data_IF_841267392042
#
_entry.id   IF_841267392042
#
_cell.length_a   1.000
_cell.length_b   1.000
_cell.length_c   1.000
_cell.angle_alpha   90.00
_cell.angle_beta   90.00
_cell.angle_gamma   90.00
#
_symmetry.space_group_name_H-M   'P 1'
#
loop_
_entity.id
_entity.type
_entity.pdbx_description
1 polymer ?
#
# COMPACT_ATOMS: atom_id res chain seq x y z
N UNK A 1 -0.78 30.95 69.57
CA UNK A 1 -1.65 31.95 68.36
C UNK A 1 -0.78 32.41 67.29
N UNK A 2 -0.58 31.30 66.33
CA UNK A 2 -0.12 30.98 65.04
C UNK A 2 -0.05 31.84 64.00
N UNK A 3 -0.14 33.11 63.99
CA UNK A 3 -0.45 34.09 62.72
C UNK A 3 0.38 33.59 61.49
N UNK A 4 -0.94 32.78 60.82
CA UNK A 4 -0.46 32.57 59.01
C UNK A 4 -0.15 33.49 58.58
N UNK A 5 0.99 33.69 58.28
CA UNK A 5 1.50 35.02 57.38
C UNK A 5 0.68 34.68 56.02
N UNK A 6 -0.15 35.59 55.30
CA UNK A 6 -0.69 35.05 54.27
C UNK A 6 0.17 36.49 52.97
N UNK A 7 1.27 35.39 52.36
CA UNK A 7 1.77 36.10 51.60
C UNK A 7 1.21 36.51 49.90
N UNK A 8 0.82 37.83 50.15
CA UNK A 8 0.03 37.97 48.84
C UNK A 8 1.40 38.51 47.67
N UNK A 9 1.10 37.61 46.80
CA UNK A 9 1.88 37.52 44.85
C UNK A 9 1.47 38.71 44.49
N UNK A 10 3.16 39.33 44.07
CA UNK A 10 3.36 40.54 43.45
C UNK A 10 2.26 40.31 41.97
N UNK A 11 2.01 41.28 41.68
CA UNK A 11 0.85 41.01 40.14
C UNK A 11 2.40 40.75 39.13
N UNK A 12 3.37 40.85 38.84
CA UNK A 12 4.44 40.82 38.31
C UNK A 12 4.95 38.94 38.33
N UNK A 13 4.83 38.17 39.78
CA UNK A 13 4.80 36.90 40.02
C UNK A 13 3.47 36.13 39.37
N UNK A 14 2.91 36.64 39.15
CA UNK A 14 1.41 35.75 38.24
C UNK A 14 1.40 36.08 37.01
N UNK A 15 1.97 37.53 36.54
CA UNK A 15 2.16 37.25 34.63
C UNK A 15 3.47 36.70 34.47
N UNK A 16 4.50 36.33 35.21
CA UNK A 16 5.50 35.42 34.60
C UNK A 16 5.26 34.05 34.60
N UNK A 17 4.43 33.59 35.82
CA UNK A 17 3.75 32.26 35.60
C UNK A 17 2.93 31.91 34.83
N UNK A 18 1.83 33.00 34.68
CA UNK A 18 0.94 32.78 33.24
C UNK A 18 2.02 33.20 32.12
N UNK A 19 2.97 33.54 31.84
CA UNK A 19 3.56 33.34 30.84
C UNK A 19 4.32 32.47 30.03
N UNK A 20 4.72 31.46 31.67
CA UNK A 20 5.67 30.54 31.32
C UNK A 20 4.68 29.17 31.26
N UNK A 21 3.10 29.53 31.87
CA UNK A 21 2.42 28.43 31.98
C UNK A 21 1.61 28.53 30.15
N UNK A 22 1.97 29.42 30.02
CA UNK A 22 0.97 29.32 28.04
C UNK A 22 2.07 29.19 27.27
N UNK A 23 3.53 29.10 27.84
CA UNK A 23 4.58 28.83 26.76
C UNK A 23 4.40 27.43 26.68
N UNK A 24 5.00 26.97 27.51
CA UNK A 24 4.58 24.92 28.05
C UNK A 24 3.18 24.67 27.47
N UNK A 25 2.24 25.42 27.52
CA UNK A 25 0.79 24.60 26.98
C UNK A 25 0.99 24.64 25.62
N UNK A 26 1.45 25.96 24.77
CA UNK A 26 1.72 25.68 23.42
C UNK A 26 2.50 25.16 22.87
N UNK A 27 4.62 24.51 23.52
CA UNK A 27 4.84 23.34 22.69
C UNK A 27 4.37 22.06 23.24
N UNK A 28 3.86 21.77 24.33
CA UNK A 28 2.77 20.77 24.41
C UNK A 28 1.66 20.21 23.50
N UNK A 29 0.78 21.58 23.14
CA UNK A 29 0.08 20.94 22.08
C UNK A 29 0.51 20.78 20.61
N UNK A 30 1.87 21.38 20.31
CA UNK A 30 2.61 21.28 19.18
C UNK A 30 2.85 19.74 19.26
N UNK A 31 3.60 19.70 20.47
CA UNK A 31 4.15 18.39 20.05
C UNK A 31 3.03 17.19 20.36
N UNK A 32 1.72 17.23 20.78
CA UNK A 32 0.57 16.51 20.64
C UNK A 32 0.07 16.82 19.65
N UNK A 33 -0.03 17.54 18.64
CA UNK A 33 -0.67 17.51 17.10
C UNK A 33 0.39 16.67 16.22
N UNK A 34 1.68 17.20 16.62
CA UNK A 34 3.10 16.50 16.08
C UNK A 34 2.74 14.91 16.18
N UNK A 35 2.54 14.59 16.99
CA UNK A 35 2.69 12.94 17.51
C UNK A 35 1.29 12.38 17.18
N UNK A 36 0.26 13.16 16.61
CA UNK A 36 -1.48 12.13 16.21
C UNK A 36 -1.06 12.38 14.76
N UNK A 37 -0.39 13.10 14.42
CA UNK A 37 0.11 12.97 12.88
C UNK A 37 0.94 12.25 11.89
N UNK A 38 1.79 11.66 13.23
CA UNK A 38 3.17 10.88 13.20
C UNK A 38 2.13 9.56 13.19
N UNK A 39 1.93 9.28 14.31
CA UNK A 39 0.86 7.97 14.09
C UNK A 39 -0.61 7.65 13.21
N UNK A 40 -1.46 8.78 12.91
CA UNK A 40 -2.10 8.74 11.59
C UNK A 40 -1.46 8.17 10.53
N UNK A 41 -0.34 8.85 10.75
CA UNK A 41 0.70 8.14 8.78
C UNK A 41 1.06 6.97 9.07
N UNK A 42 1.61 6.32 10.41
CA UNK A 42 1.80 5.06 10.78
C UNK A 42 1.07 4.26 10.77
N UNK A 43 -0.57 4.55 11.23
CA UNK A 43 -1.57 3.36 10.84
C UNK A 43 -2.21 3.47 9.63
N UNK A 44 -1.73 4.46 8.96
CA UNK A 44 -2.39 4.20 7.40
C UNK A 44 -1.56 3.22 6.44
N UNK A 45 0.14 3.47 6.78
CA UNK A 45 1.08 2.51 6.40
C UNK A 45 1.13 1.24 6.45
N UNK A 46 0.28 0.59 8.26
CA UNK A 46 0.61 -0.36 8.55
C UNK A 46 -0.72 -1.13 7.84
N UNK A 47 -1.83 -0.38 7.30
CA UNK A 47 -2.96 -0.93 6.70
C UNK A 47 -2.78 -1.40 5.40
N UNK A 48 -1.85 -0.57 4.62
CA UNK A 48 -1.57 -0.19 3.46
C UNK A 48 -0.73 -1.98 3.00
N UNK A 49 0.51 -1.91 3.94
CA UNK A 49 1.27 -3.42 3.99
C UNK A 49 0.46 -4.40 4.09
N UNK A 50 -0.39 -4.37 5.33
CA UNK A 50 -1.56 -5.74 5.48
C UNK A 50 -2.26 -6.02 4.18
N UNK A 51 -2.67 -4.64 3.70
CA UNK A 51 -3.68 -4.71 2.29
C UNK A 51 -2.62 -5.83 0.97
N UNK A 52 -1.42 -5.53 1.40
CA UNK A 52 -0.41 -5.49 0.45
C UNK A 52 0.11 -6.80 0.22
N UNK A 53 0.54 -7.48 1.67
CA UNK A 53 0.77 -9.01 2.19
C UNK A 53 -0.12 -9.72 1.69
N UNK A 54 -1.44 -9.86 1.89
CA UNK A 54 -3.01 -10.11 1.88
C UNK A 54 -2.85 -10.53 0.20
N UNK A 55 -2.53 -9.15 -0.64
CA UNK A 55 -2.93 -9.38 -1.89
C UNK A 55 -1.85 -10.31 -2.87
N UNK A 56 -0.29 -9.84 -2.28
CA UNK A 56 0.77 -10.66 -2.82
C UNK A 56 1.21 -12.11 -2.36
N UNK A 57 0.39 -12.74 -1.33
CA UNK A 57 0.22 -14.24 -1.16
C UNK A 57 -0.94 -14.54 -2.12
N UNK A 58 -1.75 -13.88 -2.27
CA UNK A 58 -3.53 -14.39 -2.92
C UNK A 58 -2.60 -14.31 -4.50
N UNK A 59 -2.44 -13.31 -4.88
CA UNK A 59 -1.72 -13.43 -6.71
C UNK A 59 -0.65 -14.39 -6.91
N UNK A 60 0.17 -14.59 -5.48
CA UNK A 60 1.43 -15.80 -5.94
C UNK A 60 0.78 -17.35 -5.94
N UNK A 61 -0.54 -16.97 -5.01
CA UNK A 61 -1.08 -18.55 -4.97
C UNK A 61 -1.71 -18.54 -6.25
N UNK A 62 -2.46 -17.45 -6.86
CA UNK A 62 -3.05 -17.32 -7.99
C UNK A 62 -2.16 -18.11 -9.30
N UNK A 63 -1.11 -17.04 -9.50
CA UNK A 63 -0.08 -17.77 -10.44
C UNK A 63 0.44 -18.88 -10.38
N UNK A 64 0.22 -19.38 -9.41
CA UNK A 64 1.65 -21.04 -9.17
C UNK A 64 -0.09 -22.14 -9.62
N UNK A 65 -1.12 -21.60 -9.58
CA UNK A 65 -2.64 -22.32 -9.98
C UNK A 65 -2.62 -22.44 -11.26
N UNK A 66 -2.40 -20.87 -11.85
CA UNK A 66 -3.03 -20.43 -13.28
C UNK A 66 -1.79 -21.84 -14.17
N UNK A 67 -2.90 -21.90 -15.26
CA UNK A 67 -2.24 -22.56 -16.95
C UNK A 67 -2.18 -21.58 -17.74
N UNK A 68 -2.35 -20.35 -18.08
CA UNK A 68 -1.99 -19.59 -18.40
C UNK A 68 -2.19 -18.11 -17.72
N UNK A 69 -1.82 -16.83 -18.50
CA UNK A 69 -1.63 -15.69 -17.99
C UNK A 69 -1.87 -14.76 -19.06
N UNK A 70 -2.94 -13.70 -19.32
CA UNK A 70 -2.62 -13.27 -20.16
C UNK A 70 -2.84 -11.36 -19.86
N UNK A 71 -2.41 -10.67 -20.57
CA UNK A 71 -2.16 -9.21 -20.04
C UNK A 71 -2.85 -8.31 -21.02
N UNK A 72 -3.69 -7.40 -20.44
CA UNK A 72 -4.20 -6.45 -21.77
C UNK A 72 -4.22 -4.87 -20.94
N UNK A 73 -3.85 -4.47 -21.40
CA UNK A 73 -4.05 -2.88 -21.08
C UNK A 73 -5.09 -2.14 -21.32
N UNK A 74 -6.38 -1.60 -20.57
CA UNK A 74 -7.30 -0.94 -20.67
C UNK A 74 -7.10 0.23 -20.53
N UNK A 75 -6.60 0.99 -21.91
CA UNK A 75 -6.55 2.41 -22.03
C UNK A 75 -5.75 3.62 -20.71
N UNK A 76 -4.66 4.08 -20.73
CA UNK A 76 -3.77 4.36 -19.52
C UNK A 76 -2.90 3.52 -18.64
N UNK A 77 -2.75 4.11 -17.53
CA UNK A 77 -2.56 2.99 -16.37
C UNK A 77 -3.02 2.01 -15.56
N UNK A 78 -4.04 1.87 -16.50
CA UNK A 78 -4.78 1.05 -15.93
C UNK A 78 -4.31 -0.92 -16.85
N UNK A 79 -4.10 -1.71 -15.97
CA UNK A 79 -4.11 -2.94 -16.77
C UNK A 79 -4.76 -4.44 -15.89
N UNK A 80 -5.22 -4.93 -16.82
CA UNK A 80 -5.98 -6.44 -16.35
C UNK A 80 -4.92 -7.17 -16.87
N UNK A 81 -5.06 -8.07 -15.82
CA UNK A 81 -4.57 -9.21 -15.86
C UNK A 81 -5.52 -10.35 -15.92
N UNK A 82 -5.36 -11.62 -16.25
CA UNK A 82 -6.10 -12.59 -16.31
C UNK A 82 -5.57 -14.15 -16.29
N UNK A 83 -6.01 -14.45 -15.43
CA UNK A 83 -5.47 -15.82 -14.81
C UNK A 83 -5.98 -17.39 -15.14
N UNK A 84 -6.14 -17.91 -15.66
CA UNK A 84 -6.80 -19.15 -16.33
C UNK A 84 -6.25 -20.43 -15.50
N UNK A 85 -7.36 -21.11 -14.44
CA UNK A 85 -6.96 -22.23 -14.04
C UNK A 85 -7.37 -22.96 -14.73
N UNK A 86 -7.19 -24.83 -14.28
CA UNK A 86 -7.51 -25.98 -14.91
C UNK A 86 -8.75 -26.12 -14.99
N UNK A 87 -9.69 -25.43 -13.74
CA UNK A 87 -11.13 -25.96 -13.83
C UNK A 87 -11.96 -25.24 -14.46
N UNK A 88 -11.96 -24.61 -15.66
CA UNK A 88 -12.44 -23.49 -16.22
C UNK A 88 -12.56 -22.24 -15.44
N UNK A 89 -11.99 -22.48 -14.37
CA UNK A 89 -12.17 -20.63 -13.64
C UNK A 89 -10.90 -20.07 -13.96
N UNK A 90 -11.63 -18.47 -13.92
CA UNK A 90 -10.65 -17.37 -14.32
C UNK A 90 -10.30 -16.46 -13.03
N UNK A 91 -9.62 -16.02 -12.55
CA UNK A 91 -8.88 -14.91 -11.83
C UNK A 91 -8.38 -13.68 -12.67
N UNK A 92 -10.18 -12.83 -12.61
CA UNK A 92 -9.43 -11.44 -13.61
C UNK A 92 -8.98 -10.27 -12.51
N UNK A 93 -7.88 -9.81 -12.90
CA UNK A 93 -7.27 -8.85 -11.98
C UNK A 93 -7.27 -7.16 -13.04
N UNK A 94 -8.06 -6.32 -11.93
CA UNK A 94 -8.18 -4.69 -12.70
C UNK A 94 -6.93 -4.33 -11.37
N UNK A 95 -6.48 -4.07 -12.39
CA UNK A 95 -5.27 -2.90 -11.47
C UNK A 95 -5.52 -1.51 -11.73
N UNK A 96 -5.49 -0.28 -10.58
CA UNK A 96 -5.80 1.20 -11.16
C UNK A 96 -4.55 1.33 -10.01
N UNK A 97 -3.91 2.51 -9.97
CA UNK A 97 -3.10 3.08 -9.14
C UNK A 97 -3.69 3.22 -7.61
N UNK A 98 -5.10 3.17 -7.18
CA UNK A 98 -5.13 3.37 -5.78
C UNK A 98 -5.93 1.66 -5.37
N UNK A 99 -6.30 1.34 -6.45
CA UNK A 99 -6.97 -0.10 -6.43
C UNK A 99 -7.14 -1.37 -6.94
N UNK A 100 -7.01 -2.74 -6.42
CA UNK A 100 -6.79 -3.74 -7.42
C UNK A 100 -8.25 -4.61 -6.79
N UNK A 101 -8.64 -4.95 -8.10
CA UNK A 101 -9.71 -5.60 -7.49
C UNK A 101 -9.94 -7.40 -8.29
N UNK A 102 -9.88 -8.52 -7.79
CA UNK A 102 -9.72 -9.87 -8.24
C UNK A 102 -11.26 -9.94 -7.94
N UNK A 103 -11.44 -10.58 -9.62
CA UNK A 103 -12.39 -11.40 -9.73
C UNK A 103 -13.03 -12.50 -9.91
N UNK A 104 -12.96 -13.45 -9.24
CA UNK A 104 -13.18 -14.78 -9.47
C UNK A 104 -14.33 -14.93 -10.24
N UNK A 105 -14.11 -15.42 -11.75
CA UNK A 105 -14.89 -16.23 -12.61
C UNK A 105 -15.05 -17.51 -12.98
N UNK A 106 -16.32 -18.15 -13.58
CA UNK A 106 -16.57 -19.58 -13.40
C UNK A 106 -17.40 -19.44 -14.79
N UNK A 107 -16.92 -19.77 -15.94
CA UNK A 107 -17.73 -18.89 -17.56
C UNK A 107 -18.22 -17.19 -17.02
N UNK A 108 -19.07 -16.70 -17.30
CA UNK A 108 -20.24 -16.00 -17.66
C UNK A 108 -20.22 -15.21 -15.52
N UNK A 109 -20.29 -15.92 -15.13
CA UNK A 109 -20.74 -16.22 -13.67
C UNK A 109 -19.22 -15.28 -12.42
N UNK A 110 -19.54 -14.66 -11.92
CA UNK A 110 -18.82 -14.06 -10.91
C UNK A 110 -18.92 -14.90 -9.66
N UNK A 111 -17.76 -15.52 -9.05
CA UNK A 111 -17.92 -16.10 -8.02
C UNK A 111 -17.49 -15.52 -6.90
N UNK A 112 -16.71 -14.89 -6.90
CA UNK A 112 -16.25 -14.05 -5.63
C UNK A 112 -15.70 -13.02 -6.47
N UNK A 113 -15.40 -11.71 -5.48
CA UNK A 113 -14.98 -10.48 -5.92
C UNK A 113 -14.18 -9.86 -4.14
N UNK A 114 -12.66 -9.97 -4.57
CA UNK A 114 -12.00 -9.13 -3.39
C UNK A 114 -11.23 -7.84 -3.83
N UNK A 115 -11.55 -6.68 -2.44
CA UNK A 115 -10.83 -5.40 -3.21
C UNK A 115 -9.83 -5.33 -2.32
N UNK A 116 -8.58 -4.69 -2.85
CA UNK A 116 -7.48 -4.23 -1.96
C UNK A 116 -6.79 -2.79 -2.49
N UNK A 117 -7.41 -2.42 -1.64
CA UNK A 117 -7.29 -0.76 -1.20
C UNK A 117 -6.21 0.42 -1.14
N UNK A 118 -5.69 0.87 -1.60
CA UNK A 118 -4.75 1.78 -1.06
C UNK A 118 -4.67 3.25 -0.29
N UNK A 119 -4.34 3.28 0.71
CA UNK A 119 -5.09 4.81 0.91
C UNK A 119 -4.09 5.79 0.82
N UNK A 120 -2.92 5.12 -0.19
CA UNK A 120 -2.00 5.70 -0.57
C UNK A 120 -1.80 5.95 -2.23
N UNK A 121 -1.81 6.29 -3.29
CA UNK A 121 -1.78 6.22 -4.43
C UNK A 121 -0.55 5.46 -5.03
N UNK A 122 -0.45 4.58 -5.67
CA UNK A 122 0.97 3.56 -5.67
C UNK A 122 0.80 3.42 -7.35
N UNK A 123 1.58 3.78 -8.06
CA UNK A 123 1.84 3.49 -9.28
C UNK A 123 1.77 1.91 -9.53
N UNK A 124 0.84 1.59 -9.99
CA UNK A 124 1.13 -0.19 -10.72
C UNK A 124 1.61 -0.25 -11.92
N UNK A 125 2.78 -1.39 -12.15
CA UNK A 125 3.23 -1.79 -13.19
C UNK A 125 3.22 -3.08 -13.16
N UNK A 126 2.81 -3.55 -14.50
CA UNK A 126 2.55 -4.91 -14.35
C UNK A 126 2.89 -5.37 -16.12
N UNK A 127 4.24 -6.45 -15.69
CA UNK A 127 4.92 -7.11 -16.82
C UNK A 127 4.48 -8.48 -16.78
N UNK A 128 4.51 -9.05 -18.24
CA UNK A 128 3.86 -10.09 -18.31
C UNK A 128 5.66 -10.47 -19.13
N UNK A 129 6.64 -11.62 -18.63
CA UNK A 129 7.24 -12.15 -19.50
C UNK A 129 6.99 -13.28 -20.21
N UNK A 130 7.16 -13.55 -21.53
CA UNK A 130 6.72 -14.77 -22.16
C UNK A 130 8.03 -16.00 -22.09
N UNK A 131 9.38 -15.48 -21.62
CA UNK A 131 10.29 -16.83 -21.63
C UNK A 131 11.43 -16.09 -20.65
N UNK A 132 11.79 -16.75 -19.29
CA UNK A 132 10.33 -17.67 -19.22
C UNK A 132 9.14 -17.54 -18.57
N UNK A 133 8.01 -17.80 -18.54
CA UNK A 133 6.51 -17.00 -17.96
C UNK A 133 6.38 -16.62 -16.84
N UNK A 134 6.82 -15.12 -16.51
CA UNK A 134 6.72 -14.74 -15.36
C UNK A 134 6.07 -13.56 -15.63
N UNK A 135 5.64 -13.52 -14.19
CA UNK A 135 4.38 -12.29 -14.54
C UNK A 135 5.29 -11.80 -12.91
N UNK A 136 5.36 -10.30 -13.35
CA UNK A 136 6.30 -9.10 -12.50
C UNK A 136 5.14 -7.99 -12.43
N UNK A 137 4.75 -7.71 -10.64
CA UNK A 137 4.33 -6.69 -10.75
C UNK A 137 4.89 -5.74 -9.55
N UNK A 138 5.20 -4.61 -10.37
CA UNK A 138 5.98 -3.84 -9.70
C UNK A 138 4.96 -2.42 -8.53
N UNK A 139 4.77 -2.09 -7.70
CA UNK A 139 4.19 -0.92 -6.77
C UNK A 139 5.81 -0.22 -6.44
N UNK A 140 5.11 0.89 -6.97
CA UNK A 140 5.44 1.90 -6.30
C UNK A 140 5.09 2.70 -6.01
N UNK A 141 5.14 3.53 -4.65
CA UNK A 141 5.42 5.06 -3.99
C UNK A 141 5.29 6.00 -4.42
N UNK A 142 4.07 6.86 -4.95
CA UNK A 142 4.61 7.97 -5.67
C UNK A 142 4.19 8.96 -4.51
N UNK A 143 5.77 9.64 -4.79
CA UNK A 143 5.76 10.87 -3.75
C UNK A 143 5.00 11.87 -3.53
N UNK A 144 3.83 11.61 -2.39
CA UNK A 144 2.91 12.60 -2.76
C UNK A 144 4.03 13.97 -2.32
N UNK A 145 3.99 15.21 -3.57
CA UNK A 145 4.56 16.19 -3.05
C UNK A 145 3.79 17.02 -2.03
N UNK A 146 4.01 16.58 -0.80
CA UNK A 146 3.54 17.93 0.17
C UNK A 146 4.66 18.94 0.28
N UNK A 147 3.90 19.73 0.09
CA UNK A 147 4.62 21.48 -0.36
C UNK A 147 5.72 21.78 -1.56
N UNK A 148 5.00 21.90 -2.77
CA UNK A 148 5.77 23.12 -3.56
C UNK A 148 7.43 22.96 -4.23
N UNK A 149 8.10 21.42 -3.60
CA UNK A 149 9.70 21.40 -3.94
C UNK A 149 9.71 19.53 -4.11
N UNK A 150 9.29 19.06 -4.57
CA UNK A 150 10.15 18.28 -5.30
C UNK A 150 10.50 17.99 -6.63
N UNK A 151 11.57 18.72 -7.41
CA UNK A 151 12.67 18.37 -8.40
C UNK A 151 12.24 17.07 -8.42
N UNK A 152 12.05 16.28 -9.97
CA UNK A 152 11.92 14.89 -10.14
C UNK A 152 13.38 14.17 -10.69
N UNK A 153 14.29 14.50 -10.00
CA UNK A 153 15.78 14.63 -10.22
C UNK A 153 16.44 13.36 -9.57
N UNK A 154 15.76 11.82 -10.03
CA UNK A 154 16.61 10.56 -10.18
C UNK A 154 16.06 9.43 -10.41
N UNK A 155 15.90 8.29 -11.53
CA UNK A 155 15.25 7.39 -11.83
C UNK A 155 15.46 6.44 -10.58
N UNK A 156 15.05 5.81 -9.93
CA UNK A 156 14.91 4.19 -9.16
C UNK A 156 14.00 5.15 -7.60
N UNK A 157 12.88 5.20 -7.27
CA UNK A 157 12.59 5.21 -5.63
C UNK A 157 13.43 4.85 -4.82
N UNK A 158 14.18 4.85 -3.85
CA UNK A 158 14.81 4.19 -2.88
C UNK A 158 14.05 2.75 -2.41
N UNK A 159 14.76 1.88 -2.77
CA UNK A 159 14.17 0.54 -2.84
C UNK A 159 13.53 -0.03 -1.61
N UNK A 160 13.35 0.89 0.11
CA UNK A 160 12.65 0.57 0.87
C UNK A 160 10.83 1.12 0.91
N UNK A 161 10.58 2.18 -0.39
CA UNK A 161 9.76 2.49 -0.91
C UNK A 161 8.83 1.93 -1.66
N UNK A 162 10.07 0.72 -2.85
CA UNK A 162 9.25 -0.15 -4.06
C UNK A 162 9.24 -1.77 -3.47
N UNK A 163 8.14 -2.21 -3.95
CA UNK A 163 8.35 -3.32 -3.54
C UNK A 163 7.71 -4.34 -5.19
N UNK A 164 8.48 -4.90 -5.37
CA UNK A 164 8.12 -5.88 -6.27
C UNK A 164 8.04 -7.56 -5.95
N UNK A 165 6.98 -7.72 -6.60
CA UNK A 165 6.49 -9.47 -6.40
C UNK A 165 6.79 -9.88 -8.22
N UNK A 166 8.18 -10.80 -8.25
CA UNK A 166 8.04 -11.73 -9.31
C UNK A 166 7.76 -13.13 -9.63
N UNK A 167 6.61 -13.93 -9.91
CA UNK A 167 6.26 -14.81 -9.73
C UNK A 167 6.50 -15.84 -11.09
N UNK A 168 7.20 -16.89 -11.38
CA UNK A 168 6.87 -17.70 -12.48
C UNK A 168 5.50 -18.66 -12.66
N UNK A 169 5.38 -18.91 -13.54
CA UNK A 169 4.04 -19.71 -14.28
C UNK A 169 4.85 -21.19 -13.92
N UNK A 170 4.40 -22.19 -13.85
CA UNK A 170 4.57 -23.46 -13.35
C UNK A 170 4.09 -23.93 -14.12
N UNK A 171 4.37 -24.06 -15.91
CA UNK A 171 3.67 -24.95 -16.83
C UNK A 171 4.74 -26.74 -16.07
N UNK A 172 3.81 -27.05 -15.69
CA UNK A 172 3.39 -28.55 -15.62
C UNK A 172 3.32 -28.96 -16.66
N UNK A 173 5.20 -29.42 -17.48
CA UNK A 173 4.49 -29.85 -18.39
C UNK A 173 3.68 -31.50 -18.23
N UNK A 174 2.28 -31.51 -18.78
CA UNK A 174 1.52 -32.92 -18.75
C UNK A 174 2.07 -33.44 -20.28
N UNK A 175 3.87 -33.86 -19.83
CA UNK A 175 4.00 -34.80 -21.09
C UNK A 175 3.50 -36.20 -20.51
N UNK A 176 2.64 -36.42 -20.45
CA UNK A 176 1.81 -37.97 -20.91
C UNK A 176 1.87 -38.29 -22.38
N UNK A 177 2.89 -38.41 -23.15
CA UNK A 177 3.14 -39.88 -23.81
C UNK A 177 4.64 -39.90 -23.91
N UNK A 178 4.64 -41.01 -23.51
CA UNK A 178 6.02 -41.78 -24.12
C UNK A 178 5.60 -43.30 -24.63
N UNK A 179 4.94 -43.21 -25.53
CA UNK A 179 4.47 -44.44 -26.29
C UNK A 179 6.14 -45.12 -26.18
N UNK A 180 5.92 -46.53 -25.66
CA UNK A 180 6.77 -47.82 -26.00
C UNK A 180 5.98 -48.89 -25.75
#
# INVERSE_FOLDING_TARGET
>A
MNRQQRTAFTLREVMFALSIGSSVMMTSMAMIHRSMNEASSARRQQNDDRQFFAFSRQIRDDIHLASKASLEQNSGDQYQLTLQFRDATEAVYHCSDDLILRNSMQGERRISQQQYRWQQPKQVTVELSTDPQMVSLTLFRVPTTIHGQATPTSKTPPVWRQLQITAGLRLKHVAGDIQR
#
